data_IF_618028091892
#
_entry.id   IF_618028091892
#
_cell.length_a   1.000
_cell.length_b   1.000
_cell.length_c   1.000
_cell.angle_alpha   90.00
_cell.angle_beta   90.00
_cell.angle_gamma   90.00
#
_symmetry.space_group_name_H-M   'P 1'
#
loop_
_entity.id
_entity.type
_entity.pdbx_description
1 polymer ?
#
# COMPACT_ATOMS: atom_id res chain seq x y z
N UNK A 1 -3.49 -2.08 -15.46
CA UNK A 1 -3.32 -0.66 -15.84
C UNK A 1 -2.36 -0.72 -16.50
N UNK A 2 -2.78 -0.68 -18.41
CA UNK A 2 -2.12 -1.21 -19.54
C UNK A 2 -1.23 0.42 -19.51
N UNK A 3 -1.08 1.17 -19.31
CA UNK A 3 -0.27 2.70 -19.65
C UNK A 3 0.76 3.17 -18.95
N UNK A 4 1.51 2.58 -18.88
CA UNK A 4 2.95 2.96 -17.70
C UNK A 4 2.34 2.62 -16.23
N UNK A 5 1.06 1.58 -16.14
CA UNK A 5 1.38 0.86 -14.97
C UNK A 5 -0.09 2.43 -14.15
N UNK A 6 -0.23 3.26 -14.86
CA UNK A 6 -0.94 4.10 -13.87
C UNK A 6 -2.15 4.47 -14.37
N UNK A 7 -2.82 3.98 -16.20
CA UNK A 7 -3.84 4.79 -16.42
C UNK A 7 -4.07 3.34 -17.23
N UNK A 8 -5.54 3.50 -17.92
CA UNK A 8 -6.19 2.66 -18.64
C UNK A 8 -6.93 3.47 -19.74
N UNK A 9 -6.75 3.10 -21.27
CA UNK A 9 -7.96 3.53 -22.54
C UNK A 9 -9.83 3.05 -21.89
N UNK A 10 -9.87 2.21 -21.23
CA UNK A 10 -11.29 2.13 -20.40
C UNK A 10 -12.38 3.49 -20.19
N UNK A 11 -13.38 3.40 -20.22
CA UNK A 11 -14.27 4.47 -20.21
C UNK A 11 -14.39 4.30 -18.23
N UNK A 12 -14.52 5.88 -17.82
CA UNK A 12 -13.85 6.22 -16.14
C UNK A 12 -15.39 4.77 -15.50
N UNK A 13 -16.77 4.46 -16.01
CA UNK A 13 -17.38 3.69 -15.06
C UNK A 13 -16.27 2.27 -15.35
N UNK A 14 -16.16 1.65 -15.91
CA UNK A 14 -15.53 0.45 -16.47
C UNK A 14 -14.23 0.42 -15.06
N UNK A 15 -13.80 1.77 -15.33
CA UNK A 15 -12.29 1.35 -14.55
C UNK A 15 -12.84 1.35 -13.04
N UNK A 16 -13.90 2.15 -12.65
CA UNK A 16 -15.13 2.10 -11.45
C UNK A 16 -15.28 1.24 -11.16
N UNK A 17 -15.64 0.07 -12.30
CA UNK A 17 -16.98 -1.34 -11.62
C UNK A 17 -15.20 -2.11 -11.69
N UNK A 18 -14.28 -2.79 -12.21
CA UNK A 18 -12.94 -2.95 -11.89
C UNK A 18 -12.41 -2.80 -10.30
N UNK A 19 -12.54 -1.48 -10.11
CA UNK A 19 -11.75 -1.00 -8.64
C UNK A 19 -12.57 -1.68 -7.50
N UNK A 20 -13.85 -1.81 -7.81
CA UNK A 20 -15.09 -2.34 -6.95
C UNK A 20 -15.12 -3.55 -6.61
N UNK A 21 -14.70 -4.48 -7.91
CA UNK A 21 -14.54 -5.54 -7.79
C UNK A 21 -13.18 -6.20 -6.82
N UNK A 22 -12.22 -5.36 -7.74
CA UNK A 22 -10.90 -5.44 -6.45
C UNK A 22 -11.27 -5.38 -5.10
N UNK A 23 -11.79 -4.56 -4.38
CA UNK A 23 -12.28 -4.22 -3.18
C UNK A 23 -12.89 -5.32 -2.71
N UNK A 24 -13.85 -5.85 -3.28
CA UNK A 24 -14.60 -7.26 -2.96
C UNK A 24 -13.83 -8.19 -2.42
N UNK A 25 -12.88 -8.26 -3.42
CA UNK A 25 -11.74 -9.50 -3.48
C UNK A 25 -10.98 -9.16 -1.98
N UNK A 26 -10.63 -8.37 -1.38
CA UNK A 26 -9.50 -8.15 -1.19
C UNK A 26 -10.42 -8.10 0.37
N UNK A 27 -12.09 -7.66 0.73
CA UNK A 27 -12.85 -7.41 1.79
C UNK A 27 -12.81 -9.22 1.84
N UNK A 28 -13.23 -10.14 1.03
CA UNK A 28 -13.03 -11.54 0.97
C UNK A 28 -11.68 -12.34 1.66
N UNK A 29 -10.68 -11.88 1.11
CA UNK A 29 -9.14 -11.99 1.62
C UNK A 29 -8.86 -11.45 3.23
N UNK A 30 -10.01 -11.18 3.97
CA UNK A 30 -9.91 -10.92 5.38
C UNK A 30 -9.16 -9.05 5.22
N UNK A 31 -9.22 -8.12 4.42
CA UNK A 31 -8.54 -6.92 4.63
C UNK A 31 -9.98 -5.94 4.86
N UNK A 32 -9.71 -5.48 5.95
CA UNK A 32 -10.58 -4.71 7.05
C UNK A 32 -10.90 -2.97 6.56
N UNK A 33 -9.45 -2.65 5.97
CA UNK A 33 -9.70 -1.34 5.92
C UNK A 33 -10.48 -0.83 5.00
N UNK A 34 -11.22 0.41 5.21
CA UNK A 34 -12.67 0.89 4.38
C UNK A 34 -12.28 1.48 3.18
N UNK A 35 -11.18 2.25 2.89
CA UNK A 35 -10.41 1.63 1.13
C UNK A 35 -8.97 1.46 1.63
N UNK A 36 -8.80 -0.21 0.86
CA UNK A 36 -7.72 -0.23 0.92
C UNK A 36 -7.03 0.18 -0.09
N UNK A 37 -7.43 0.60 -1.15
CA UNK A 37 -6.70 1.16 -2.73
C UNK A 37 -6.00 2.56 -1.91
N UNK A 38 -6.82 3.56 -1.80
CA UNK A 38 -6.72 4.96 -0.73
C UNK A 38 -5.41 4.94 0.55
N UNK A 39 -5.83 3.07 0.98
CA UNK A 39 -4.44 2.96 2.02
C UNK A 39 -2.98 2.74 1.29
N UNK A 40 -3.34 1.64 0.59
CA UNK A 40 -2.16 1.36 -0.11
C UNK A 40 -1.33 2.60 -0.95
N UNK A 41 -1.97 3.20 -1.47
CA UNK A 41 -1.69 4.56 -1.90
C UNK A 41 -1.04 5.76 -1.48
N UNK A 42 -1.74 5.76 0.11
CA UNK A 42 -0.70 6.50 1.16
C UNK A 42 0.14 6.06 0.89
N UNK A 43 0.50 4.93 1.66
CA UNK A 43 1.47 4.47 2.30
C UNK A 43 2.70 3.89 1.63
N UNK A 44 2.26 4.12 0.00
CA UNK A 44 3.54 3.94 -0.87
C UNK A 44 4.15 5.26 -1.13
N UNK A 45 3.00 6.20 -1.61
CA UNK A 45 3.72 8.05 -1.70
C UNK A 45 4.17 8.47 -0.79
N UNK A 46 4.82 9.85 -1.03
CA UNK A 46 5.90 10.67 -1.11
C UNK A 46 5.24 11.72 -0.08
N UNK A 47 3.69 11.58 -0.10
CA UNK A 47 2.64 12.73 0.35
C UNK A 47 3.13 13.43 2.07
N UNK A 48 2.34 12.50 2.60
CA UNK A 48 1.65 12.95 4.03
C UNK A 48 2.17 11.67 5.08
N UNK A 49 2.42 10.49 4.99
CA UNK A 49 2.77 9.74 6.33
C UNK A 49 4.13 10.15 6.23
N UNK A 50 4.47 10.01 7.81
CA UNK A 50 6.02 9.80 8.11
C UNK A 50 6.53 8.34 7.84
N UNK A 51 5.78 7.47 7.66
CA UNK A 51 5.95 6.28 7.12
C UNK A 51 5.50 6.03 5.60
N UNK A 52 6.75 5.22 5.24
CA UNK A 52 6.61 4.90 3.65
C UNK A 52 7.02 3.77 3.36
N UNK A 53 6.01 2.77 2.57
CA UNK A 53 6.66 1.70 2.08
C UNK A 53 7.39 1.47 0.46
N UNK A 54 8.44 1.41 0.46
CA UNK A 54 9.07 1.55 -0.84
C UNK A 54 9.83 0.20 -1.69
N UNK A 55 10.62 0.08 -2.46
CA UNK A 55 11.28 -1.10 -2.68
C UNK A 55 12.73 -0.95 -1.94
N UNK A 56 12.99 -0.78 -1.26
CA UNK A 56 13.95 -0.49 0.21
C UNK A 56 13.18 -1.07 1.41
N UNK A 57 12.23 -1.31 1.55
CA UNK A 57 11.20 -2.00 3.02
C UNK A 57 10.52 -0.91 3.21
N UNK A 58 10.68 -0.51 4.72
CA UNK A 58 9.72 0.41 5.52
C UNK A 58 10.56 1.21 5.84
N UNK A 59 10.39 2.64 5.73
CA UNK A 59 11.04 3.71 5.42
C UNK A 59 10.31 4.62 6.49
N UNK A 60 10.95 5.09 7.94
CA UNK A 60 10.81 6.14 8.36
C UNK A 60 11.00 7.64 7.79
N UNK A 61 10.27 8.40 7.21
CA UNK A 61 10.53 9.40 6.66
C UNK A 61 11.08 10.73 7.96
N UNK A 62 10.39 10.89 9.25
CA UNK A 62 10.60 11.60 10.25
C UNK A 62 12.26 11.49 10.55
N UNK A 63 13.09 10.27 10.78
CA UNK A 63 14.20 9.80 10.84
C UNK A 63 15.08 9.61 9.80
N UNK A 64 14.73 9.31 8.45
CA UNK A 64 15.35 9.31 7.44
C UNK A 64 16.18 7.85 7.28
N UNK A 65 15.69 6.72 8.21
CA UNK A 65 15.54 5.17 8.46
C UNK A 65 14.92 4.71 7.75
N UNK A 66 15.73 3.53 7.62
CA UNK A 66 15.25 2.34 6.95
C UNK A 66 14.56 1.28 7.84
N UNK A 67 13.67 0.19 8.29
CA UNK A 67 13.44 -0.33 8.78
C UNK A 67 13.38 -1.67 8.29
N UNK A 68 13.73 -2.86 8.73
CA UNK A 68 12.94 -4.33 8.61
C UNK A 68 11.96 -4.07 8.66
N UNK A 69 10.92 -4.84 8.11
CA UNK A 69 9.65 -4.92 8.04
C UNK A 69 8.96 -5.61 8.97
N UNK A 70 9.83 -7.02 9.49
CA UNK A 70 9.81 -7.43 10.59
C UNK A 70 10.48 -7.01 12.01
N UNK A 71 10.10 -7.17 13.05
CA UNK A 71 10.87 -6.98 14.19
C UNK A 71 12.00 -7.66 13.98
N UNK A 72 13.39 -6.90 14.73
CA UNK A 72 14.95 -7.49 15.10
C UNK A 72 14.15 -8.67 16.18
N UNK A 73 14.69 -9.81 15.85
CA UNK A 73 14.33 -10.78 17.00
C UNK A 73 15.01 -10.16 18.38
N UNK A 74 14.07 -9.78 19.28
CA UNK A 74 15.05 -8.98 20.52
C UNK A 74 16.03 -10.60 20.68
N UNK A 75 17.45 -10.94 20.65
CA UNK A 75 17.81 -11.67 21.27
C UNK A 75 17.01 -11.68 22.91
N UNK A 76 16.99 -13.11 23.10
CA UNK A 76 16.81 -13.25 24.15
C UNK A 76 16.73 -13.06 25.49
N UNK A 77 16.25 -12.35 26.57
CA UNK A 77 16.99 -12.21 28.04
C UNK A 77 18.40 -13.03 28.63
N UNK A 78 19.78 -12.73 28.35
CA UNK A 78 20.63 -13.61 29.50
C UNK A 78 20.28 -13.62 30.56
#
# INVERSE_FOLDING_TARGET
LPIFGIMSELPAQEIVDHLEQIKTIMADLGVDFPDPILTLTTLTGAAIPYLRICEQGLVNLKEGRTKGLFPDQAEGPS
#
